data_IF_911909389154
#
_entry.id   IF_911909389154
#
_cell.length_a   1.000
_cell.length_b   1.000
_cell.length_c   1.000
_cell.angle_alpha   90.00
_cell.angle_beta   90.00
_cell.angle_gamma   90.00
#
_symmetry.space_group_name_H-M   'P 1'
#
loop_
_entity.id
_entity.type
_entity.pdbx_description
1 polymer ?
#
# COMPACT_ATOMS: atom_id res chain seq x y z
N UNK A 1 -2.96 18.11 -2.98
CA UNK A 1 -1.78 17.45 -2.99
C UNK A 1 -1.68 17.14 -1.17
N UNK A 2 -2.48 15.99 -1.23
CA UNK A 2 -1.79 15.49 0.39
C UNK A 2 -0.82 13.93 -0.13
N UNK A 3 0.18 13.48 0.82
CA UNK A 3 0.69 12.83 0.77
C UNK A 3 -0.09 11.81 1.52
N UNK A 4 -0.03 10.35 1.65
CA UNK A 4 -0.60 9.25 2.35
C UNK A 4 0.62 8.37 3.14
N UNK A 5 1.73 8.03 2.51
CA UNK A 5 2.97 7.59 2.55
C UNK A 5 4.16 8.50 1.52
N UNK A 6 5.47 7.97 2.31
CA UNK A 6 6.55 8.20 1.74
C UNK A 6 7.81 7.33 1.82
N UNK A 7 8.12 6.86 1.23
CA UNK A 7 9.09 5.35 1.69
C UNK A 7 10.43 5.99 2.35
N UNK A 8 10.90 7.33 1.98
CA UNK A 8 11.72 8.38 2.66
C UNK A 8 11.08 8.69 4.02
N UNK A 9 10.45 8.78 4.42
CA UNK A 9 9.93 8.81 5.89
C UNK A 9 10.33 7.80 6.58
N UNK A 10 10.05 6.56 6.36
CA UNK A 10 10.64 5.13 7.10
C UNK A 10 12.17 5.25 6.76
N UNK A 11 13.13 5.25 5.81
CA UNK A 11 14.53 4.63 6.06
C UNK A 11 15.44 6.28 6.38
N UNK A 12 14.72 7.28 6.08
CA UNK A 12 15.17 8.63 7.27
C UNK A 12 14.69 8.36 8.24
N UNK A 13 13.81 7.79 9.10
CA UNK A 13 13.95 7.63 10.50
C UNK A 13 14.36 6.57 11.64
N UNK A 14 13.41 6.17 12.31
CA UNK A 14 13.87 4.82 12.98
C UNK A 14 14.06 3.58 12.40
N UNK A 15 14.99 3.34 11.01
CA UNK A 15 14.82 2.05 10.27
C UNK A 15 16.29 1.42 10.62
N UNK A 16 15.33 -0.05 10.48
CA UNK A 16 16.74 -0.99 10.70
C UNK A 16 18.26 -1.16 9.68
N UNK A 17 19.21 -0.37 10.32
CA UNK A 17 20.33 0.04 9.52
C UNK A 17 20.87 -1.09 8.67
N UNK A 18 20.43 -2.32 8.62
CA UNK A 18 21.00 -3.90 7.84
C UNK A 18 20.18 -3.81 6.50
N UNK A 19 18.81 -2.96 6.88
CA UNK A 19 18.18 -3.36 5.32
C UNK A 19 17.82 -2.43 4.50
N UNK A 20 17.51 -2.80 3.21
CA UNK A 20 17.75 -1.73 1.80
C UNK A 20 16.55 -1.30 1.91
N UNK A 21 16.99 0.72 1.49
CA UNK A 21 15.92 1.32 1.92
C UNK A 21 14.90 1.16 0.96
N UNK A 22 14.61 0.36 0.14
CA UNK A 22 13.53 0.03 -0.84
C UNK A 22 12.53 -0.79 0.49
N UNK A 23 13.14 -1.53 1.47
CA UNK A 23 12.11 -1.96 2.12
C UNK A 23 10.66 -1.21 3.02
N UNK A 24 11.02 0.30 2.85
CA UNK A 24 10.12 1.18 3.46
C UNK A 24 9.28 1.63 2.23
N UNK A 25 9.40 0.67 0.99
CA UNK A 25 8.38 0.83 0.10
C UNK A 25 7.25 0.13 0.10
N UNK A 26 7.74 -1.33 0.66
CA UNK A 26 6.98 -2.65 0.90
C UNK A 26 5.52 -2.72 0.97
N UNK A 27 5.38 -2.19 2.47
CA UNK A 27 3.22 -1.88 2.81
C UNK A 27 3.15 -0.74 2.23
N UNK A 28 3.47 0.13 1.52
CA UNK A 28 2.87 1.26 0.77
C UNK A 28 2.57 0.22 -0.76
N UNK A 29 3.56 -0.36 -1.00
CA UNK A 29 3.47 -0.67 -2.27
C UNK A 29 2.00 -1.59 -2.36
N UNK A 30 2.32 -2.48 -1.44
CA UNK A 30 1.30 -3.57 -1.43
C UNK A 30 -0.09 -3.31 -1.80
N UNK A 31 -0.78 -1.86 -0.78
CA UNK A 31 -1.64 -1.31 -0.54
C UNK A 31 -1.36 -0.68 -1.73
N UNK A 32 -0.84 -0.04 -2.73
CA UNK A 32 -0.85 0.36 -4.68
C UNK A 32 -1.52 -0.52 -5.12
N UNK A 33 -0.64 -1.34 -5.11
CA UNK A 33 -0.80 -2.49 -5.78
C UNK A 33 -2.39 -3.28 -5.80
N UNK A 34 -2.95 -3.30 -5.04
CA UNK A 34 -4.34 -3.72 -4.75
C UNK A 34 -5.06 -2.72 -5.20
N UNK A 35 -4.70 -0.83 -5.08
CA UNK A 35 -5.71 -0.41 -5.79
C UNK A 35 -5.66 -0.69 -7.55
N UNK A 36 -4.90 -0.42 -7.63
CA UNK A 36 -4.18 -0.90 -8.92
C UNK A 36 -4.97 -2.15 -9.64
N UNK A 37 -5.18 -3.19 -9.05
CA UNK A 37 -5.80 -3.97 -9.50
C UNK A 37 -7.32 -4.29 -9.16
N UNK A 38 -7.92 -3.04 -8.42
CA UNK A 38 -9.34 -2.85 -8.36
C UNK A 38 -9.99 -1.54 -9.25
N UNK A 39 -8.86 -1.35 -9.79
CA UNK A 39 -8.62 -0.17 -10.69
C UNK A 39 -9.49 1.06 -10.11
N UNK A 40 -8.35 1.38 -8.67
CA UNK A 40 -9.17 2.78 -7.85
C UNK A 40 -8.10 3.78 -8.19
N UNK A 41 -7.20 3.34 -9.01
CA UNK A 41 -6.20 4.72 -9.84
C UNK A 41 -6.59 6.14 -9.90
N UNK A 42 -5.59 7.16 -10.32
CA UNK A 42 -6.89 7.91 -11.16
C UNK A 42 -6.41 8.16 -12.61
N UNK A 43 -7.41 8.79 -13.67
CA UNK A 43 -7.48 9.00 -14.48
C UNK A 43 -6.10 9.01 -14.95
N UNK A 44 -5.62 10.36 -14.89
CA UNK A 44 -4.15 10.72 -15.24
C UNK A 44 -2.82 9.59 -14.80
N UNK A 45 -2.46 9.14 -13.29
CA UNK A 45 -1.83 7.95 -13.58
C UNK A 45 -2.25 6.62 -14.38
N UNK A 46 -3.42 6.29 -14.48
CA UNK A 46 -3.73 5.25 -15.82
C UNK A 46 -3.09 5.49 -17.33
N UNK A 47 -3.25 6.68 -17.07
CA UNK A 47 -2.79 7.10 -19.07
C UNK A 47 -1.04 7.46 -19.03
N UNK A 48 -0.62 7.75 -17.61
CA UNK A 48 1.10 8.10 -18.08
C UNK A 48 1.54 6.33 -17.35
N UNK A 49 1.20 5.38 -16.97
CA UNK A 49 2.02 4.32 -16.76
C UNK A 49 1.25 2.89 -16.64
N UNK A 50 0.62 2.97 -18.06
CA UNK A 50 -0.25 2.05 -18.46
C UNK A 50 0.48 0.82 -18.84
N UNK A 51 1.45 0.60 -18.92
CA UNK A 51 2.55 -0.88 -19.13
C UNK A 51 3.27 -1.36 -18.09
N UNK A 52 3.44 -0.17 -17.09
CA UNK A 52 3.69 -0.18 -15.57
C UNK A 52 2.02 -1.17 -14.48
N UNK A 53 0.99 -0.49 -15.16
CA UNK A 53 -0.04 -0.93 -14.29
C UNK A 53 -0.11 -2.22 -15.04
N UNK A 54 -0.46 -2.64 -16.01
CA UNK A 54 -0.83 -3.94 -16.52
C UNK A 54 0.45 -4.60 -16.24
N UNK A 55 1.70 -4.82 -16.13
CA UNK A 55 2.99 -5.74 -15.45
C UNK A 55 2.58 -5.76 -14.01
N UNK A 56 1.51 -4.86 -13.16
CA UNK A 56 1.44 -5.17 -11.62
C UNK A 56 0.25 -6.01 -12.18
N UNK A 57 -0.55 -6.04 -12.79
CA UNK A 57 -2.10 -6.88 -12.69
C UNK A 57 -1.90 -8.11 -13.22
N UNK A 58 -0.67 -8.54 -14.20
CA UNK A 58 0.06 -9.52 -14.40
C UNK A 58 1.11 -9.99 -13.19
N UNK A 59 1.20 -9.70 -12.30
CA UNK A 59 2.23 -10.14 -11.21
C UNK A 59 3.68 -10.14 -11.94
N UNK A 60 4.36 -9.07 -13.08
CA UNK A 60 5.17 -8.77 -13.17
C UNK A 60 5.69 -7.57 -12.36
N UNK A 61 5.29 -6.66 -12.13
CA UNK A 61 6.08 -5.76 -11.55
C UNK A 61 5.31 -6.22 -9.41
N UNK A 62 5.87 -5.75 -8.73
CA UNK A 62 5.41 -5.60 -7.60
C UNK A 62 4.48 -3.95 -7.16
N UNK A 63 3.60 -3.74 -6.28
CA UNK A 63 3.18 -2.72 -6.10
C UNK A 63 4.48 -2.10 -5.41
N UNK A 64 5.43 -1.95 -4.75
CA UNK A 64 6.56 -1.67 -3.94
C UNK A 64 8.08 -1.09 -5.42
N UNK A 65 7.94 -2.26 -6.41
CA UNK A 65 8.47 -0.94 -7.73
C UNK A 65 8.26 -0.27 -8.77
N UNK A 66 6.49 -0.88 -8.53
CA UNK A 66 5.94 0.63 -9.31
C UNK A 66 6.01 1.62 -8.33
N UNK A 67 5.82 1.90 -7.24
CA UNK A 67 5.77 3.46 -6.13
C UNK A 67 7.01 3.66 -6.39
N UNK A 68 7.88 3.15 -6.13
CA UNK A 68 9.74 3.40 -6.48
C UNK A 68 10.29 4.24 -8.15
N UNK A 69 9.27 3.26 -9.06
CA UNK A 69 9.82 3.59 -10.20
C UNK A 69 8.36 4.45 -10.96
N UNK A 70 7.67 4.33 -10.54
CA UNK A 70 6.74 5.84 -11.37
C UNK A 70 6.00 7.00 -10.75
N UNK A 71 5.89 6.13 -9.07
CA UNK A 71 5.15 7.34 -8.15
C UNK A 71 6.68 7.83 -6.83
N UNK A 72 7.53 8.10 -7.71
CA UNK A 72 8.82 8.39 -7.12
C UNK A 72 8.60 8.45 -5.10
N UNK A 73 8.51 6.67 -4.88
CA UNK A 73 8.26 6.54 -3.93
C UNK A 73 7.58 6.95 -2.59
N UNK A 74 6.38 7.88 -3.55
CA UNK A 74 5.20 8.49 -2.61
C UNK A 74 3.76 7.56 -3.20
N UNK A 75 2.94 8.11 -2.14
CA UNK A 75 1.60 7.86 -2.64
C UNK A 75 0.53 9.06 -2.26
N UNK A 76 -0.02 9.66 -3.03
CA UNK A 76 -0.51 10.82 -3.37
C UNK A 76 -1.56 10.37 -3.27
N UNK A 77 -2.72 11.51 -2.75
CA UNK A 77 -3.98 11.83 -2.84
C UNK A 77 -4.28 11.67 -4.49
N UNK A 78 -3.61 12.38 -5.44
CA UNK A 78 -3.79 12.33 -6.53
C UNK A 78 -3.41 10.84 -8.07
N UNK A 79 -2.55 10.11 -7.11
CA UNK A 79 -1.93 8.73 -7.69
C UNK A 79 -3.47 7.80 -7.94
N UNK A 80 -4.86 8.14 -7.09
CA UNK A 80 -6.19 7.71 -7.00
C UNK A 80 -7.26 8.22 -7.52
N UNK A 81 -7.91 7.03 -7.64
CA UNK A 81 -9.46 7.72 -8.66
C UNK A 81 -10.04 8.29 -7.02
N UNK A 82 -11.63 9.11 -7.52
CA UNK A 82 -12.27 9.88 -6.19
C UNK A 82 -12.23 8.34 -5.33
N UNK A 83 -13.20 7.15 -5.64
CA UNK A 83 -13.20 6.36 -4.77
C UNK A 83 -11.67 5.48 -3.97
N UNK A 84 -11.22 5.61 -4.93
CA UNK A 84 -9.92 5.06 -4.43
C UNK A 84 -9.00 6.05 -3.12
N UNK A 85 -8.83 6.95 -3.44
CA UNK A 85 -8.92 8.36 -2.31
C UNK A 85 -9.75 8.43 -1.30
N UNK A 86 -10.79 8.25 -1.22
CA UNK A 86 -11.86 8.29 -0.34
C UNK A 86 -11.44 7.15 0.45
N UNK A 87 -11.86 5.90 0.11
CA UNK A 87 -11.56 4.81 0.71
C UNK A 87 -9.92 4.79 1.70
N UNK A 88 -8.71 4.96 0.56
CA UNK A 88 -7.36 5.57 1.55
C UNK A 88 -7.61 6.68 2.52
N UNK A 89 -8.36 7.81 2.88
CA UNK A 89 -8.62 8.62 3.90
C UNK A 89 -9.31 7.70 5.02
N UNK A 90 -9.92 6.98 4.60
CA UNK A 90 -10.68 6.35 5.94
C UNK A 90 -9.94 4.97 6.18
N UNK A 91 -9.15 4.14 5.42
CA UNK A 91 -8.54 3.21 5.73
C UNK A 91 -6.78 3.19 5.65
N UNK A 92 -6.15 3.97 4.69
CA UNK A 92 -5.20 3.90 4.90
C UNK A 92 -4.03 4.45 5.92
N UNK A 93 -5.08 6.11 6.11
CA UNK A 93 -4.19 6.61 7.77
C UNK A 93 -4.80 6.27 8.79
N UNK A 94 -3.92 6.80 10.22
CA UNK A 94 -4.08 6.16 11.14
C UNK A 94 -5.66 7.38 11.67
N UNK A 95 -6.05 6.75 13.00
CA UNK A 95 -6.88 7.61 13.56
C UNK A 95 -7.90 8.15 12.95
N UNK A 96 -8.91 7.13 12.25
CA UNK A 96 -9.83 7.81 11.72
C UNK A 96 -10.83 6.70 12.33
N UNK A 97 -12.56 7.21 12.11
CA UNK A 97 -13.61 6.67 12.37
C UNK A 97 -13.48 5.08 12.06
N UNK A 98 -13.12 4.66 10.36
CA UNK A 98 -13.15 3.75 9.94
C UNK A 98 -12.20 2.80 10.80
N UNK A 99 -10.68 3.02 10.98
CA UNK A 99 -9.68 2.28 11.69
C UNK A 99 -10.18 1.83 12.67
N UNK A 100 -10.93 2.73 13.72
CA UNK A 100 -10.75 2.49 15.17
C UNK A 100 -12.56 1.33 15.51
N UNK A 101 -13.19 1.14 14.12
CA UNK A 101 -14.10 0.40 14.07
C UNK A 101 -13.98 -1.02 13.65
N UNK A 102 -12.63 -0.74 12.78
CA UNK A 102 -12.40 -2.57 11.49
C UNK A 102 -10.87 -2.51 12.30
N UNK A 103 -9.68 -1.74 11.90
CA UNK A 103 -8.49 -1.80 11.75
C UNK A 103 -8.01 -0.78 10.67
N UNK A 104 -7.04 0.39 11.22
CA UNK A 104 -5.96 0.80 9.76
C UNK A 104 -5.46 -0.57 8.90
N UNK A 105 -5.06 0.27 7.59
CA UNK A 105 -3.94 -0.56 6.79
C UNK A 105 -3.04 -0.76 7.69
N UNK A 106 -2.11 -0.06 8.39
CA UNK A 106 -0.83 -0.95 9.21
C UNK A 106 -1.16 -1.91 10.30
N UNK A 107 -2.35 -1.46 10.94
CA UNK A 107 -3.04 -2.50 11.73
C UNK A 107 -3.40 -3.82 11.46
N UNK A 108 -4.01 -4.09 9.98
CA UNK A 108 -4.06 -4.98 9.31
C UNK A 108 -2.59 -5.81 8.70
N UNK A 109 -1.57 -4.82 8.34
CA UNK A 109 -0.37 -5.11 7.68
C UNK A 109 0.22 -5.89 8.72
N UNK A 110 0.36 -5.56 9.99
CA UNK A 110 0.93 -6.16 11.00
C UNK A 110 0.86 -7.07 11.34
N UNK A 111 -0.49 -7.07 11.64
CA UNK A 111 -1.41 -8.56 12.29
C UNK A 111 -1.03 -9.34 11.15
N UNK A 112 -1.45 -9.14 9.90
CA UNK A 112 -1.40 -10.17 9.36
C UNK A 112 0.14 -11.25 8.49
N UNK A 113 0.87 -10.40 8.66
CA UNK A 113 2.37 -10.57 8.07
C UNK A 113 3.72 -10.75 9.15
N UNK A 114 3.02 -10.17 10.04
CA UNK A 114 4.15 -10.17 11.09
C UNK A 114 3.91 -11.40 12.08
N UNK A 115 5.39 -11.75 12.14
CA UNK A 115 6.03 -12.71 12.76
C UNK A 115 6.61 -12.62 14.10
N UNK A 116 6.92 -13.95 15.20
CA UNK A 116 7.43 -13.51 16.19
C UNK A 116 9.07 -13.71 15.90
N UNK A 117 9.31 -14.00 14.79
CA UNK A 117 10.77 -13.96 14.60
C UNK A 117 11.29 -12.43 13.71
N UNK A 118 10.27 -11.57 13.41
CA UNK A 118 10.77 -10.34 12.73
C UNK A 118 11.21 -9.43 13.88
N UNK A 119 12.04 -8.63 14.00
CA UNK A 119 12.54 -7.78 14.42
C UNK A 119 11.67 -6.41 14.34
N UNK A 120 10.86 -6.56 13.33
CA UNK A 120 10.36 -5.28 12.41
C UNK A 120 9.42 -5.36 11.33
N UNK A 121 8.39 -4.56 10.98
CA UNK A 121 7.56 -5.32 10.66
C UNK A 121 8.04 -4.59 8.97
N UNK A 122 9.44 -4.07 8.94
CA UNK A 122 9.65 -3.60 7.60
C UNK A 122 11.15 -4.70 7.02
N UNK A 123 11.16 -5.46 7.92
CA UNK A 123 11.44 -7.29 7.68
C UNK A 123 10.78 -7.88 6.77
N UNK A 124 9.28 -7.58 6.78
CA UNK A 124 8.05 -8.34 6.03
C UNK A 124 8.70 -8.25 4.78
N UNK A 125 9.09 -9.40 4.06
CA UNK A 125 9.51 -9.35 2.36
C UNK A 125 8.64 -8.88 1.24
N UNK A 126 8.72 -8.15 0.31
CA UNK A 126 7.98 -7.92 -0.42
C UNK A 126 7.34 -9.05 -1.50
N UNK A 127 6.89 -10.15 -1.26
CA UNK A 127 6.58 -11.16 -1.98
C UNK A 127 4.95 -11.67 -2.56
N UNK A 128 4.72 -12.00 -3.35
CA UNK A 128 3.46 -12.92 -4.07
C UNK A 128 2.46 -13.28 -2.66
N UNK A 129 3.06 -14.24 -2.43
CA UNK A 129 2.67 -14.63 -0.85
C UNK A 129 2.07 -13.80 0.09
N UNK A 130 3.14 -12.63 0.18
CA UNK A 130 2.71 -11.98 1.34
C UNK A 130 1.64 -11.11 1.22
N UNK A 131 1.46 -10.44 -0.49
CA UNK A 131 0.69 -10.09 -0.97
C UNK A 131 -0.58 -10.52 -0.90
N UNK A 132 -0.51 -11.43 -1.61
CA UNK A 132 -2.16 -12.70 -1.80
C UNK A 132 -2.63 -12.76 0.27
N UNK A 133 -2.02 -12.40 1.26
CA UNK A 133 -2.71 -12.05 2.10
C UNK A 133 -3.56 -11.30 2.92
N UNK A 134 -2.31 -10.13 2.36
CA UNK A 134 -2.77 -8.95 2.60
C UNK A 134 -4.37 -8.49 2.03
N UNK A 135 -4.13 -8.51 0.59
CA UNK A 135 -5.13 -8.40 -0.24
C UNK A 135 -6.31 -9.11 -0.08
N UNK A 136 -6.69 -10.20 1.08
CA UNK A 136 -7.80 -10.59 1.22
C UNK A 136 -8.53 -9.95 1.94
N UNK A 137 -7.60 -9.33 3.17
CA UNK A 137 -7.87 -8.72 3.80
C UNK A 137 -8.57 -7.24 3.74
N UNK A 138 -7.62 -6.19 2.52
CA UNK A 138 -7.97 -4.87 2.02
C UNK A 138 -9.38 -5.15 1.27
N UNK A 139 -9.60 -6.56 0.77
CA UNK A 139 -10.59 -6.97 0.45
C UNK A 139 -12.01 -7.15 1.07
N UNK A 140 -11.62 -7.34 2.19
CA UNK A 140 -12.75 -7.67 3.03
C UNK A 140 -13.19 -6.23 3.72
N UNK A 141 -11.76 -5.32 4.28
CA UNK A 141 -11.97 -4.25 4.36
C UNK A 141 -12.71 -2.99 3.67
N UNK A 142 -12.62 -3.22 2.35
CA UNK A 142 -13.17 -2.68 1.16
C UNK A 142 -14.81 -2.60 1.20
N UNK A 143 -14.98 -4.17 1.37
CA UNK A 143 -16.50 -4.39 1.18
C UNK A 143 -17.26 -3.95 2.69
N UNK A 144 -16.17 -4.32 3.69
CA UNK A 144 -17.24 -3.27 5.27
C UNK A 144 -17.01 -2.01 4.99
N UNK A 145 -16.01 -1.19 4.65
CA UNK A 145 -16.29 0.30 3.79
C UNK A 145 -17.25 0.77 3.25
N UNK A 146 -18.08 0.27 2.35
CA UNK A 146 -19.13 0.11 1.49
C UNK A 146 -20.16 0.70 2.01
N UNK A 147 -20.41 -0.27 2.87
CA UNK A 147 -21.47 -0.47 3.60
C UNK A 147 -21.65 0.67 5.19
N UNK A 148 -20.89 1.55 5.04
CA UNK A 148 -21.09 2.85 6.04
C UNK A 148 -21.70 3.69 5.21
#
# INVERSE_FOLDING_TARGET
MMKYDDASWHYEGEFPANLPNENGATHIGMFLAWCIENDLISDWLREEAEEEIQQVKEGKLSGADFLISVCDEKLLDEDLSEIGNAFAQDYYKDDTDFGEKFASYTDDYINTLDREELESFYEIENTPENYQLLKKVIDKRFQDWKKI
#
